data_IF_722720729521
#
_entry.id   IF_722720729521
#
_cell.length_a   1.000
_cell.length_b   1.000
_cell.length_c   1.000
_cell.angle_alpha   90.00
_cell.angle_beta   90.00
_cell.angle_gamma   90.00
#
_symmetry.space_group_name_H-M   'P 1'
#
loop_
_entity.id
_entity.type
_entity.pdbx_description
1 polymer ?
#
# COMPACT_ATOMS: atom_id res chain seq x y z
N UNK A 1 -23.74 83.03 61.96
CA UNK A 1 -22.45 82.63 61.23
C UNK A 1 -22.37 80.62 61.60
N UNK A 2 -22.46 80.13 62.89
CA UNK A 2 -22.70 78.75 63.47
C UNK A 2 -23.23 78.30 62.53
N UNK A 3 -24.30 78.36 62.31
CA UNK A 3 -25.42 77.04 61.89
C UNK A 3 -25.45 76.94 60.14
N UNK A 4 -24.34 78.15 59.76
CA UNK A 4 -23.74 77.99 58.20
C UNK A 4 -22.68 77.05 57.84
N UNK A 5 -21.52 76.94 59.07
CA UNK A 5 -21.12 76.21 58.88
C UNK A 5 -21.31 74.55 59.63
N UNK A 6 -21.61 74.56 60.37
CA UNK A 6 -22.35 73.22 60.38
C UNK A 6 -23.22 72.36 59.84
N UNK A 7 -23.83 73.30 58.97
CA UNK A 7 -24.50 73.02 57.71
C UNK A 7 -23.15 72.41 56.43
N UNK A 8 -22.30 73.39 56.16
CA UNK A 8 -21.45 72.98 55.26
C UNK A 8 -20.53 71.59 55.50
N UNK A 9 -19.95 70.91 57.01
CA UNK A 9 -19.46 70.23 57.57
C UNK A 9 -20.24 69.09 57.38
N UNK A 10 -21.65 69.14 58.04
CA UNK A 10 -22.87 67.75 57.29
C UNK A 10 -22.96 67.43 56.10
N UNK A 11 -22.93 68.77 54.83
CA UNK A 11 -23.04 68.14 53.61
C UNK A 11 -22.11 67.75 52.70
N UNK A 12 -20.42 68.78 53.42
CA UNK A 12 -18.95 67.87 53.27
C UNK A 12 -19.16 66.13 53.85
N UNK A 13 -19.31 65.95 54.99
CA UNK A 13 -19.48 64.31 55.73
C UNK A 13 -20.40 63.73 54.54
N UNK A 14 -21.57 64.20 53.96
CA UNK A 14 -22.60 63.42 53.18
C UNK A 14 -22.29 62.89 51.92
N UNK A 15 -21.35 64.27 51.42
CA UNK A 15 -20.89 63.81 49.86
C UNK A 15 -19.81 62.92 50.14
N UNK A 16 -18.66 63.12 51.23
CA UNK A 16 -17.70 62.27 51.12
C UNK A 16 -18.14 60.86 51.77
N UNK A 17 -19.41 60.50 52.50
CA UNK A 17 -20.33 59.01 52.61
C UNK A 17 -20.46 58.85 51.36
N UNK A 18 -21.52 59.86 50.28
CA UNK A 18 -22.13 59.32 48.99
C UNK A 18 -20.95 58.99 48.06
N UNK A 19 -19.43 59.62 48.05
CA UNK A 19 -18.71 59.17 47.08
C UNK A 19 -17.94 57.71 47.45
N UNK A 20 -18.10 57.57 48.81
CA UNK A 20 -17.10 56.10 48.87
C UNK A 20 -18.24 54.83 48.66
N UNK A 21 -19.73 55.42 48.93
CA UNK A 21 -20.96 54.33 48.96
C UNK A 21 -20.56 54.24 47.06
N UNK A 22 -20.75 55.46 46.25
CA UNK A 22 -20.47 54.84 44.96
C UNK A 22 -19.69 54.35 44.36
N UNK A 23 -18.18 54.49 44.97
CA UNK A 23 -17.20 53.26 44.53
C UNK A 23 -17.57 51.75 44.70
N UNK A 24 -18.77 51.21 46.23
CA UNK A 24 -18.76 49.83 46.27
C UNK A 24 -19.68 49.84 45.45
N UNK A 25 -20.67 50.66 45.05
CA UNK A 25 -21.92 50.26 43.95
C UNK A 25 -21.27 49.62 42.60
N UNK A 26 -20.19 50.73 42.12
CA UNK A 26 -19.41 50.21 40.98
C UNK A 26 -18.35 49.09 41.28
N UNK A 27 -17.93 48.42 42.50
CA UNK A 27 -17.37 47.13 42.27
C UNK A 27 -18.65 46.39 42.57
N UNK A 28 -19.63 46.48 42.46
CA UNK A 28 -20.83 45.36 42.53
C UNK A 28 -21.07 45.35 41.25
N UNK A 29 -21.28 46.34 40.67
CA UNK A 29 -21.65 46.25 39.06
C UNK A 29 -20.81 45.55 38.49
N UNK A 30 -19.09 45.57 38.71
CA UNK A 30 -18.14 44.68 38.12
C UNK A 30 -18.59 42.91 38.32
N UNK A 31 -18.64 43.00 40.03
CA UNK A 31 -19.10 42.03 40.53
C UNK A 31 -20.13 40.88 39.54
N UNK A 32 -21.08 41.73 39.22
CA UNK A 32 -22.44 41.56 38.41
C UNK A 32 -21.78 40.85 37.06
N UNK A 33 -21.35 41.42 36.39
CA UNK A 33 -20.94 41.33 35.18
C UNK A 33 -20.11 39.84 35.03
N UNK A 34 -19.14 40.25 36.14
CA UNK A 34 -17.68 38.95 36.37
C UNK A 34 -18.69 37.27 36.40
N UNK A 35 -19.62 37.56 37.45
CA UNK A 35 -20.67 36.74 37.93
C UNK A 35 -20.96 35.74 36.46
N UNK A 36 -22.02 36.60 35.56
CA UNK A 36 -22.67 36.12 34.65
C UNK A 36 -21.75 35.50 33.42
N UNK A 37 -20.37 36.12 33.42
CA UNK A 37 -19.05 35.48 32.60
C UNK A 37 -18.62 34.06 33.20
N UNK A 38 -18.77 33.89 34.35
CA UNK A 38 -17.90 32.25 35.08
C UNK A 38 -19.20 31.56 35.01
N UNK A 39 -20.65 32.00 34.98
CA UNK A 39 -21.68 31.03 35.12
C UNK A 39 -21.71 30.36 33.51
N UNK A 40 -21.85 31.66 32.65
CA UNK A 40 -21.59 31.10 31.63
C UNK A 40 -20.37 30.11 30.94
N UNK A 41 -19.12 30.45 31.46
CA UNK A 41 -18.02 29.65 31.21
C UNK A 41 -17.90 28.01 31.69
N UNK A 42 -18.58 28.51 33.14
CA UNK A 42 -19.13 26.47 33.34
C UNK A 42 -20.34 25.79 32.35
N UNK A 43 -20.95 26.30 31.90
CA UNK A 43 -22.13 25.59 31.23
C UNK A 43 -20.89 25.53 29.92
N UNK A 44 -20.16 26.11 29.31
CA UNK A 44 -19.19 25.60 27.75
C UNK A 44 -18.50 24.26 28.06
N UNK A 45 -18.23 23.53 29.13
CA UNK A 45 -17.18 22.24 29.39
C UNK A 45 -17.97 21.42 28.24
N UNK A 46 -19.11 21.15 28.71
CA UNK A 46 -19.84 20.09 28.12
C UNK A 46 -19.90 20.06 26.11
N UNK A 47 -20.90 21.40 26.47
CA UNK A 47 -20.51 21.79 24.10
C UNK A 47 -19.21 21.69 23.81
N UNK A 48 -17.92 21.94 24.94
CA UNK A 48 -16.87 22.08 24.64
C UNK A 48 -16.24 20.91 23.34
N UNK A 49 -16.58 19.72 24.37
CA UNK A 49 -16.25 18.50 24.42
C UNK A 49 -16.91 18.28 23.00
N UNK A 50 -18.37 17.94 23.40
CA UNK A 50 -19.27 17.80 22.32
C UNK A 50 -18.98 18.31 20.74
N UNK A 51 -18.39 19.89 20.78
CA UNK A 51 -18.04 20.48 19.55
C UNK A 51 -16.59 19.54 18.82
N UNK A 52 -15.67 19.12 19.81
CA UNK A 52 -14.80 18.33 19.24
C UNK A 52 -14.71 17.11 18.34
N UNK A 53 -15.86 16.18 19.16
CA UNK A 53 -16.36 15.10 18.50
C UNK A 53 -17.25 15.07 17.36
N UNK A 54 -17.84 16.28 17.14
CA UNK A 54 -19.08 16.08 16.47
C UNK A 54 -18.79 16.19 15.02
N UNK A 55 -17.51 16.49 14.36
CA UNK A 55 -17.12 16.37 13.44
C UNK A 55 -17.25 14.21 13.04
N UNK A 56 -17.00 13.49 14.18
CA UNK A 56 -16.53 12.22 13.63
C UNK A 56 -17.84 11.10 14.13
N UNK A 57 -18.05 10.33 13.08
CA UNK A 57 -18.69 8.99 12.96
C UNK A 57 -18.42 8.19 13.98
N UNK A 58 -19.59 7.21 14.17
CA UNK A 58 -19.23 6.58 15.41
C UNK A 58 -18.17 5.49 15.54
N UNK A 59 -18.17 4.72 14.50
CA UNK A 59 -16.69 3.94 14.04
C UNK A 59 -15.56 5.03 14.43
N UNK A 60 -14.99 6.04 13.96
CA UNK A 60 -14.04 6.61 13.86
C UNK A 60 -13.52 6.96 15.47
N UNK A 61 -14.04 6.89 16.43
CA UNK A 61 -14.47 7.14 17.78
C UNK A 61 -14.85 5.84 18.71
N UNK A 62 -14.69 4.59 17.99
CA UNK A 62 -14.60 3.88 18.48
C UNK A 62 -13.52 3.01 19.72
N UNK A 63 -13.81 2.60 21.08
CA UNK A 63 -12.86 2.49 21.91
C UNK A 63 -12.70 3.85 22.93
N UNK A 64 -13.21 5.22 22.20
CA UNK A 64 -12.67 6.17 23.24
C UNK A 64 -14.52 6.55 23.79
N UNK A 65 -13.95 6.72 24.93
CA UNK A 65 -15.28 7.00 26.18
C UNK A 65 -15.32 8.77 25.68
N UNK A 66 -16.38 9.02 24.90
CA UNK A 66 -16.59 10.23 25.07
C UNK A 66 -16.36 11.24 25.79
N UNK A 67 -17.21 10.59 27.29
CA UNK A 67 -17.67 11.54 28.29
C UNK A 67 -16.49 11.24 29.78
N UNK A 68 -15.66 10.59 29.63
CA UNK A 68 -14.64 10.05 30.63
C UNK A 68 -14.22 11.07 31.41
N UNK A 69 -13.93 12.38 30.76
CA UNK A 69 -13.12 13.41 32.10
C UNK A 69 -13.81 14.25 32.14
N UNK A 70 -15.26 13.83 31.65
CA UNK A 70 -16.68 15.15 31.79
C UNK A 70 -16.92 15.72 33.35
N UNK A 71 -16.80 14.36 34.06
CA UNK A 71 -16.78 14.28 35.53
C UNK A 71 -16.00 15.53 36.50
N UNK A 72 -14.79 15.08 36.27
CA UNK A 72 -13.44 15.22 37.00
C UNK A 72 -13.45 16.71 36.14
N UNK A 73 -14.07 17.40 35.28
CA UNK A 73 -13.90 18.81 34.77
C UNK A 73 -15.27 19.29 34.94
N UNK A 74 -16.53 19.40 34.98
CA UNK A 74 -17.30 19.65 36.02
C UNK A 74 -16.97 20.31 37.43
N UNK A 75 -16.34 19.07 38.43
CA UNK A 75 -16.08 19.27 39.74
C UNK A 75 -15.02 20.20 40.04
N UNK A 76 -13.92 20.05 39.01
CA UNK A 76 -12.74 21.44 39.23
C UNK A 76 -13.64 22.83 38.77
N UNK A 77 -14.13 22.82 38.21
CA UNK A 77 -15.02 23.80 37.64
C UNK A 77 -16.22 24.66 38.88
N UNK A 78 -16.49 23.76 39.33
CA UNK A 78 -17.56 24.03 40.78
C UNK A 78 -17.02 24.58 41.76
N UNK A 79 -15.96 24.23 41.76
CA UNK A 79 -14.63 24.24 42.95
C UNK A 79 -14.49 26.11 42.80
N UNK A 80 -13.65 25.89 41.60
CA UNK A 80 -13.36 27.51 40.83
C UNK A 80 -14.69 28.34 41.35
N UNK A 81 -16.11 27.87 40.93
CA UNK A 81 -16.89 28.73 41.02
C UNK A 81 -17.38 28.82 42.52
N UNK A 82 -17.27 27.93 43.54
CA UNK A 82 -17.32 28.03 44.98
C UNK A 82 -16.82 29.30 45.09
N UNK A 83 -15.40 29.15 45.17
CA UNK A 83 -14.87 30.36 45.94
C UNK A 83 -15.01 31.53 45.02
N UNK A 84 -15.17 31.62 43.88
CA UNK A 84 -15.65 32.75 43.10
C UNK A 84 -17.34 34.00 44.17
N UNK A 85 -17.91 32.39 44.13
CA UNK A 85 -19.12 33.20 44.73
C UNK A 85 -19.04 33.64 46.60
N UNK A 86 -18.33 32.83 47.16
CA UNK A 86 -17.75 33.09 48.25
C UNK A 86 -17.53 35.05 48.42
N UNK A 87 -16.86 35.19 47.54
CA UNK A 87 -16.34 36.51 47.60
C UNK A 87 -17.43 37.73 47.30
N UNK A 88 -18.17 37.16 45.88
CA UNK A 88 -19.12 37.76 45.45
C UNK A 88 -20.19 38.25 46.32
N UNK A 89 -20.27 36.98 47.14
CA UNK A 89 -21.31 37.36 48.78
C UNK A 89 -21.07 38.22 49.31
N UNK A 90 -19.69 38.36 49.58
CA UNK A 90 -19.11 39.48 50.33
C UNK A 90 -18.93 40.89 49.96
N UNK A 91 -19.17 40.59 48.36
CA UNK A 91 -19.50 42.21 47.93
C UNK A 91 -20.99 42.42 48.08
N UNK A 92 -21.53 41.85 47.69
CA UNK A 92 -22.58 41.66 47.81
C UNK A 92 -23.25 42.65 49.12
N UNK A 93 -22.56 41.54 50.29
CA UNK A 93 -23.16 41.95 51.44
C UNK A 93 -22.33 43.53 51.99
N UNK A 94 -20.92 44.08 51.44
CA UNK A 94 -20.73 44.85 51.97
C UNK A 94 -21.56 46.25 51.75
N UNK A 95 -21.87 45.95 50.10
CA UNK A 95 -23.03 47.00 49.53
C UNK A 95 -24.14 47.29 50.44
N UNK A 96 -24.33 46.13 50.77
CA UNK A 96 -25.97 46.41 51.80
C UNK A 96 -25.66 46.35 52.87
N UNK A 97 -24.52 46.95 53.49
CA UNK A 97 -24.26 47.39 54.44
C UNK A 97 -23.94 48.41 54.89
N UNK A 98 -23.37 49.46 53.42
CA UNK A 98 -22.91 51.06 53.59
C UNK A 98 -23.75 51.57 52.95
N UNK A 99 -25.24 51.06 52.26
CA UNK A 99 -26.29 51.56 51.93
C UNK A 99 -27.46 51.79 53.66
N UNK A 100 -26.98 51.58 54.39
CA UNK A 100 -27.86 51.44 56.03
C UNK A 100 -27.56 53.28 55.96
N UNK A 101 -28.70 54.01 56.71
CA UNK A 101 -28.56 55.36 57.05
C UNK A 101 -27.96 55.86 58.08
N UNK A 102 -27.48 54.77 58.99
CA UNK A 102 -26.53 55.06 60.21
C UNK A 102 -25.13 54.84 60.56
N UNK A 103 -24.95 54.66 59.14
CA UNK A 103 -23.14 54.28 58.90
C UNK A 103 -22.62 55.94 58.58
N UNK A 104 -21.17 55.49 59.53
CA UNK A 104 -20.05 56.61 59.96
C UNK A 104 -19.34 56.25 58.70
N UNK A 105 -18.85 57.47 57.82
CA UNK A 105 -17.80 57.87 57.10
C UNK A 105 -16.87 56.74 57.33
N UNK A 106 -16.19 56.59 58.08
CA UNK A 106 -14.80 55.90 58.43
C UNK A 106 -15.34 54.22 58.45
N UNK A 107 -16.60 53.73 58.55
CA UNK A 107 -17.22 52.65 58.51
C UNK A 107 -17.70 52.11 57.01
N UNK A 108 -17.43 53.04 56.03
CA UNK A 108 -17.95 53.09 54.94
C UNK A 108 -16.74 52.63 53.93
N UNK A 109 -15.34 53.63 54.07
CA UNK A 109 -14.33 53.65 54.16
C UNK A 109 -13.14 52.40 54.22
N UNK A 110 -13.67 51.59 55.19
CA UNK A 110 -12.72 50.68 55.72
C UNK A 110 -13.90 48.99 55.00
N UNK A 111 -15.07 49.29 54.94
CA UNK A 111 -15.97 48.41 53.72
C UNK A 111 -15.87 48.51 52.39
N UNK A 112 -15.56 49.63 52.03
CA UNK A 112 -14.43 49.75 50.68
C UNK A 112 -13.63 49.26 50.26
N UNK A 113 -12.66 49.08 51.34
CA UNK A 113 -11.12 49.00 51.24
C UNK A 113 -11.40 47.10 51.00
N UNK A 114 -12.09 46.66 52.28
CA UNK A 114 -12.47 44.82 52.35
C UNK A 114 -12.91 44.60 50.64
N UNK A 115 -14.55 45.72 50.31
CA UNK A 115 -15.16 45.38 49.24
C UNK A 115 -13.83 45.19 48.02
N UNK A 116 -13.20 45.93 48.13
CA UNK A 116 -11.70 45.92 46.93
C UNK A 116 -11.03 45.05 46.85
N UNK A 117 -10.61 44.51 48.04
CA UNK A 117 -10.10 42.92 48.27
C UNK A 117 -10.51 42.03 47.66
N UNK A 118 -11.85 41.61 47.84
CA UNK A 118 -12.95 40.78 47.92
C UNK A 118 -13.02 40.84 45.90
N UNK A 119 -12.96 41.86 45.42
CA UNK A 119 -13.00 42.38 43.89
C UNK A 119 -11.75 41.81 43.29
N UNK A 120 -10.92 41.80 43.67
CA UNK A 120 -9.30 40.89 43.07
C UNK A 120 -9.86 39.71 42.74
N UNK A 121 -9.98 39.27 44.45
CA UNK A 121 -10.24 37.91 44.45
C UNK A 121 -11.10 37.55 43.01
N UNK A 122 -12.22 37.98 43.20
CA UNK A 122 -13.63 37.49 42.16
C UNK A 122 -12.92 37.22 41.05
N UNK A 123 -12.04 38.78 40.20
CA UNK A 123 -11.65 38.84 39.08
C UNK A 123 -10.95 37.25 39.30
N UNK A 124 -9.54 36.77 40.07
CA UNK A 124 -9.02 36.07 39.92
C UNK A 124 -9.49 34.84 39.79
N UNK A 125 -10.94 34.32 39.96
CA UNK A 125 -11.49 33.54 39.84
C UNK A 125 -12.20 33.21 38.64
N UNK A 126 -12.38 34.31 38.48
CA UNK A 126 -12.99 34.42 36.90
C UNK A 126 -12.09 34.21 35.91
N UNK A 127 -10.85 34.58 36.08
CA UNK A 127 -9.87 34.44 35.00
C UNK A 127 -9.45 32.84 34.86
N UNK A 128 -9.30 32.81 36.34
CA UNK A 128 -9.30 30.68 36.91
C UNK A 128 -10.08 29.63 36.08
N UNK A 129 -11.29 30.11 35.77
CA UNK A 129 -12.20 29.46 35.16
C UNK A 129 -12.21 29.52 33.57
N UNK A 130 -11.88 30.58 33.26
CA UNK A 130 -11.59 30.75 31.76
C UNK A 130 -10.14 30.26 31.39
N UNK A 131 -9.34 30.07 32.37
CA UNK A 131 -8.07 29.41 31.77
C UNK A 131 -8.15 28.05 32.02
N UNK A 132 -9.23 27.28 32.71
CA UNK A 132 -9.85 26.10 33.06
C UNK A 132 -10.49 25.71 31.66
N UNK A 133 -11.20 26.34 31.27
CA UNK A 133 -12.22 26.10 30.28
C UNK A 133 -10.73 25.78 28.58
N UNK A 134 -10.03 26.76 29.02
CA UNK A 134 -9.09 26.45 27.73
C UNK A 134 -7.81 25.13 28.13
N UNK A 135 -8.13 25.04 28.91
CA UNK A 135 -7.14 23.63 29.69
C UNK A 135 -8.05 22.31 29.20
N UNK A 136 -9.32 22.22 29.46
CA UNK A 136 -10.02 21.13 29.37
C UNK A 136 -10.07 20.93 27.36
N UNK A 137 -10.17 22.04 26.90
CA UNK A 137 -10.34 22.22 25.54
C UNK A 137 -8.42 21.19 24.85
N UNK A 138 -8.00 22.17 25.50
CA UNK A 138 -6.54 21.69 25.31
C UNK A 138 -6.25 20.09 25.57
N UNK A 139 -6.51 19.22 26.55
CA UNK A 139 -6.29 17.99 26.97
C UNK A 139 -7.76 17.39 26.37
N UNK A 140 -8.93 17.41 25.85
CA UNK A 140 -9.81 16.55 25.59
C UNK A 140 -9.17 16.60 24.04
N UNK A 141 -8.10 17.82 23.24
CA UNK A 141 -8.02 17.48 22.04
C UNK A 141 -6.04 16.63 22.33
N UNK A 142 -5.90 16.80 23.14
CA UNK A 142 -4.30 16.13 23.49
C UNK A 142 -5.02 14.43 22.80
N UNK A 143 -6.03 14.05 24.19
CA UNK A 143 -6.43 12.88 24.53
C UNK A 143 -6.99 11.97 23.05
N UNK A 144 -7.67 13.02 22.01
CA UNK A 144 -8.17 12.43 21.11
C UNK A 144 -7.02 12.17 19.85
N UNK A 145 -6.09 13.17 20.05
CA UNK A 145 -4.84 12.97 19.04
C UNK A 145 -3.85 11.77 19.72
N UNK A 146 -4.30 11.49 20.77
CA UNK A 146 -2.97 10.15 21.28
C UNK A 146 -3.75 9.26 21.42
N UNK A 147 -5.05 9.03 20.75
CA UNK A 147 -5.81 7.78 20.84
C UNK A 147 -5.37 7.25 18.78
N UNK A 148 -5.59 8.10 18.58
CA UNK A 148 -5.80 7.68 17.13
C UNK A 148 -3.98 7.57 16.44
N UNK A 149 -3.06 8.04 17.17
CA UNK A 149 -1.61 8.15 17.35
C UNK A 149 -1.95 6.81 17.63
N UNK A 150 -1.85 5.80 18.62
CA UNK A 150 -2.08 4.83 19.20
C UNK A 150 -2.69 3.62 18.21
N UNK A 151 -3.63 3.81 17.67
CA UNK A 151 -4.44 3.11 16.52
C UNK A 151 -3.45 3.08 14.95
N UNK A 152 -2.56 4.18 15.04
CA UNK A 152 -1.77 4.19 13.32
C UNK A 152 -0.51 3.79 13.97
N UNK A 153 -0.12 3.40 15.45
CA UNK A 153 1.27 2.82 15.70
C UNK A 153 0.90 1.56 15.50
N UNK A 154 -0.28 1.00 15.91
CA UNK A 154 -0.57 -0.51 16.00
C UNK A 154 -0.85 -0.81 14.51
N UNK A 155 -1.25 0.07 13.18
CA UNK A 155 -1.52 -0.82 11.98
C UNK A 155 0.11 -0.26 11.05
N UNK A 156 0.87 0.46 11.49
CA UNK A 156 2.44 0.86 11.32
C UNK A 156 3.39 -0.80 11.97
N UNK A 157 2.92 -1.22 12.80
CA UNK A 157 3.68 -2.07 13.39
C UNK A 157 3.24 -3.74 12.56
N UNK A 158 1.63 -3.93 12.23
CA UNK A 158 1.64 -4.71 11.34
C UNK A 158 1.45 -4.73 10.01
N UNK A 159 1.82 -3.54 9.17
CA UNK A 159 2.45 -3.21 7.83
C UNK A 159 3.57 -3.19 7.79
N UNK A 160 4.59 -2.99 8.91
CA UNK A 160 6.07 -3.19 8.59
C UNK A 160 6.51 -4.66 8.89
N UNK A 161 5.53 -5.42 9.66
CA UNK A 161 5.54 -6.61 9.54
C UNK A 161 5.39 -8.01 8.02
N UNK A 162 4.18 -7.07 7.25
CA UNK A 162 3.90 -7.71 6.19
C UNK A 162 4.77 -7.05 4.96
N UNK A 163 5.37 -5.88 5.32
CA UNK A 163 6.37 -5.31 4.06
C UNK A 163 7.30 -5.94 4.51
N UNK A 164 7.81 -6.53 5.27
CA UNK A 164 9.22 -7.04 5.13
C UNK A 164 9.29 -8.36 4.73
N UNK A 165 8.19 -9.12 5.17
CA UNK A 165 7.82 -10.53 4.19
C UNK A 165 7.95 -10.01 2.86
N UNK A 166 7.03 -9.36 2.68
CA UNK A 166 6.51 -9.36 1.38
C UNK A 166 8.19 -8.82 0.21
N UNK A 167 8.74 -7.59 1.35
CA UNK A 167 10.21 -7.20 0.24
C UNK A 167 11.50 -8.60 0.31
N UNK A 168 11.45 -9.32 1.65
CA UNK A 168 12.46 -10.32 1.35
C UNK A 168 11.76 -11.73 0.15
N UNK A 169 10.66 -11.70 0.20
CA UNK A 169 9.67 -12.88 -0.58
C UNK A 169 10.10 -11.94 -2.16
N UNK A 170 9.86 -11.37 -2.60
CA UNK A 170 10.78 -10.49 -3.73
C UNK A 170 11.81 -10.80 -4.24
N UNK A 171 12.57 -10.47 -3.31
CA UNK A 171 14.06 -10.85 -3.12
C UNK A 171 14.63 -11.99 -3.39
N UNK A 172 13.94 -12.77 -2.94
CA UNK A 172 14.13 -14.38 -2.97
C UNK A 172 13.49 -14.95 -4.28
N UNK A 173 12.28 -14.57 -5.07
CA UNK A 173 12.12 -14.43 -5.98
C UNK A 173 13.36 -14.38 -7.04
N UNK A 174 13.61 -13.03 -7.57
CA UNK A 174 14.71 -12.66 -8.23
C UNK A 174 15.73 -13.25 -7.85
N UNK A 175 16.41 -13.79 -6.86
CA UNK A 175 17.24 -14.44 -6.91
C UNK A 175 17.23 -15.89 -7.73
N UNK A 176 16.09 -16.70 -7.13
CA UNK A 176 16.23 -17.98 -7.65
C UNK A 176 16.12 -17.95 -9.60
N UNK A 177 15.14 -16.80 -9.60
CA UNK A 177 15.13 -16.88 -11.41
C UNK A 177 16.53 -16.51 -12.00
N UNK A 178 17.32 -15.62 -11.00
CA UNK A 178 18.75 -15.20 -11.88
C UNK A 178 19.81 -16.87 -11.72
N UNK A 179 19.46 -17.61 -11.34
CA UNK A 179 20.27 -18.48 -11.24
C UNK A 179 19.80 -19.50 -11.94
N UNK A 180 18.87 -19.08 -12.67
CA UNK A 180 18.65 -20.23 -13.73
C UNK A 180 18.40 -19.79 -15.12
N UNK A 181 18.92 -18.38 -15.19
CA UNK A 181 18.36 -17.37 -16.33
C UNK A 181 19.24 -17.70 -17.62
N UNK A 182 20.37 -18.77 -17.51
CA UNK A 182 21.07 -18.84 -18.42
C UNK A 182 20.91 -20.41 -18.58
N UNK A 183 20.03 -21.26 -18.04
CA UNK A 183 19.83 -22.35 -17.87
C UNK A 183 19.19 -23.55 -19.51
N UNK A 184 19.84 -24.84 -19.78
CA UNK A 184 19.42 -25.48 -20.70
C UNK A 184 18.98 -26.47 -20.11
N UNK A 185 18.68 -26.77 -18.77
CA UNK A 185 17.67 -27.88 -17.91
C UNK A 185 16.33 -27.35 -17.88
N UNK A 186 15.72 -28.09 -18.66
CA UNK A 186 14.02 -27.70 -18.65
C UNK A 186 13.83 -27.77 -17.80
N UNK A 187 13.83 -28.98 -16.69
CA UNK A 187 13.06 -29.22 -15.63
C UNK A 187 13.30 -28.09 -14.56
N UNK A 188 14.74 -27.84 -14.37
CA UNK A 188 14.97 -27.13 -13.25
C UNK A 188 14.31 -25.66 -14.24
N UNK A 189 14.25 -25.05 -14.90
CA UNK A 189 13.39 -23.51 -15.72
C UNK A 189 12.07 -23.91 -14.92
N UNK A 190 11.45 -25.15 -15.12
CA UNK A 190 9.62 -25.28 -14.53
C UNK A 190 9.83 -25.37 -13.20
N UNK A 191 10.60 -26.04 -12.69
CA UNK A 191 10.56 -26.29 -11.06
C UNK A 191 11.04 -24.62 -10.72
N UNK A 192 11.83 -24.28 -10.98
CA UNK A 192 11.37 -22.58 -10.25
C UNK A 192 10.72 -21.68 -10.49
N UNK A 193 10.00 -22.09 -12.01
CA UNK A 193 8.81 -20.84 -12.67
C UNK A 193 7.81 -21.61 -11.35
N UNK A 194 7.61 -22.70 -11.15
CA UNK A 194 6.25 -23.05 -10.39
C UNK A 194 6.36 -22.67 -8.97
N UNK A 195 7.69 -22.85 -8.44
CA UNK A 195 7.99 -22.45 -7.08
C UNK A 195 7.89 -20.82 -6.80
N UNK A 196 8.58 -20.15 -7.95
CA UNK A 196 8.31 -18.58 -7.93
C UNK A 196 7.17 -17.95 -7.62
N UNK A 197 5.99 -18.78 -9.22
CA UNK A 197 4.64 -18.72 -9.01
C UNK A 197 3.89 -18.21 -7.78
N UNK A 198 4.09 -19.98 -6.80
CA UNK A 198 3.64 -19.71 -5.76
C UNK A 198 4.31 -19.29 -4.88
N UNK A 199 5.33 -18.42 -4.77
CA UNK A 199 5.98 -17.67 -4.10
C UNK A 199 5.05 -16.39 -3.94
N UNK A 200 4.91 -15.73 -5.19
CA UNK A 200 4.31 -14.93 -5.36
C UNK A 200 2.62 -14.49 -5.36
N UNK A 201 2.11 -15.40 -5.67
CA UNK A 201 0.76 -15.69 -5.06
C UNK A 201 0.58 -16.03 -3.24
N UNK A 202 1.80 -16.49 -2.90
CA UNK A 202 2.12 -15.76 -1.18
C UNK A 202 2.18 -14.82 -0.83
N UNK A 203 2.42 -13.88 -1.40
CA UNK A 203 3.07 -12.49 -1.36
C UNK A 203 1.59 -11.76 -1.58
N UNK A 204 0.82 -11.93 -2.96
CA UNK A 204 0.31 -11.04 -2.83
C UNK A 204 -1.23 -11.39 -2.57
N UNK A 205 -1.60 -12.33 -2.19
CA UNK A 205 -2.76 -12.90 -1.31
C UNK A 205 -2.65 -12.09 0.41
N UNK A 206 -1.73 -11.71 1.14
CA UNK A 206 -1.50 -10.87 2.02
C UNK A 206 -1.60 -9.82 1.93
N UNK A 207 -2.33 -9.09 3.06
CA UNK A 207 -3.10 -7.98 2.73
C UNK A 207 -2.48 -7.03 3.35
N UNK A 208 -1.13 -6.24 2.89
CA UNK A 208 -0.14 -4.91 2.96
C UNK A 208 -0.63 -4.27 2.61
N UNK A 209 -1.19 -4.08 1.42
CA UNK A 209 -2.07 -2.73 0.86
C UNK A 209 -3.64 -2.44 1.87
N UNK A 210 -3.93 -3.48 2.44
CA UNK A 210 -5.16 -2.68 3.60
C UNK A 210 -4.41 -2.24 4.91
N UNK A 211 -3.51 -2.11 5.15
CA UNK A 211 -3.26 -1.47 6.23
C UNK A 211 -2.71 -0.02 5.91
N UNK A 212 -2.25 0.08 4.66
CA UNK A 212 -1.87 1.67 4.01
C UNK A 212 -3.29 2.16 4.04
N UNK A 213 -4.60 1.88 3.69
CA UNK A 213 -5.56 2.12 3.75
C UNK A 213 -6.25 2.10 5.17
N UNK A 214 -6.12 1.44 6.23
CA UNK A 214 -5.96 1.97 7.50
C UNK A 214 -5.51 3.43 8.15
N UNK A 215 -4.50 3.11 8.18
CA UNK A 215 -3.45 4.19 8.05
C UNK A 215 -4.30 5.33 7.82
N UNK A 216 -4.33 5.52 6.42
CA UNK A 216 -4.83 6.66 6.10
C UNK A 216 -6.59 7.12 6.77
N UNK A 217 -7.28 6.29 6.61
CA UNK A 217 -8.61 6.58 7.39
C UNK A 217 -8.16 6.55 9.04
N UNK A 218 -7.02 6.29 9.63
CA UNK A 218 -7.18 6.65 11.13
C UNK A 218 -6.63 7.98 10.89
N UNK A 219 -5.41 8.30 10.30
CA UNK A 219 -4.62 9.72 10.53
C UNK A 219 -5.63 10.82 9.89
N UNK A 220 -6.76 10.66 8.86
CA UNK A 220 -7.43 11.21 8.10
C UNK A 220 -8.57 12.65 9.78
N UNK A 221 -8.70 11.65 10.69
CA UNK A 221 -9.42 11.80 12.26
C UNK A 221 -8.56 12.84 12.89
N UNK A 222 -7.06 13.25 12.37
CA UNK A 222 -6.69 14.23 13.04
C UNK A 222 -6.66 15.44 12.68
N UNK A 223 -6.42 15.88 11.53
CA UNK A 223 -6.32 17.05 10.93
C UNK A 223 -8.10 17.68 10.41
N UNK A 224 -9.00 16.54 10.84
CA UNK A 224 -10.51 17.10 10.85
C UNK A 224 -10.64 17.33 12.53
N UNK A 225 -10.22 16.79 13.90
CA UNK A 225 -10.05 17.35 15.01
C UNK A 225 -9.47 18.55 15.19
N UNK A 226 -8.44 18.68 14.72
CA UNK A 226 -7.29 20.03 14.49
C UNK A 226 -8.41 21.17 14.05
N UNK A 227 -9.41 21.59 12.75
CA UNK A 227 -10.22 21.72 12.29
C UNK A 227 -11.80 22.59 13.11
N UNK A 228 -11.76 21.51 14.04
CA UNK A 228 -12.34 21.78 14.98
C UNK A 228 -12.41 23.05 15.73
N UNK A 229 -10.87 23.37 15.97
CA UNK A 229 -10.47 24.36 16.87
C UNK A 229 -9.87 25.24 15.84
N UNK A 230 -10.11 25.35 15.00
CA UNK A 230 -9.67 26.46 14.16
C UNK A 230 -7.98 26.18 13.51
N UNK A 231 -7.56 25.12 13.65
CA UNK A 231 -6.36 24.86 13.79
C UNK A 231 -5.94 24.38 11.81
N UNK A 232 -5.17 24.94 11.41
CA UNK A 232 -5.34 24.53 9.95
C UNK A 232 -3.63 23.94 10.05
N UNK A 233 -3.80 22.57 9.55
CA UNK A 233 -2.21 22.02 9.20
C UNK A 233 -2.01 21.72 7.88
N UNK A 234 -0.73 22.38 7.61
CA UNK A 234 -0.17 22.37 6.38
C UNK A 234 0.78 21.43 5.97
N UNK A 235 1.54 21.00 4.89
CA UNK A 235 2.17 20.38 4.58
C UNK A 235 3.42 21.13 4.26
N UNK A 236 4.52 21.04 3.40
CA UNK A 236 5.47 22.29 3.22
C UNK A 236 5.41 22.64 2.11
N UNK A 237 4.66 21.75 1.23
CA UNK A 237 3.98 22.35 0.05
C UNK A 237 2.49 23.22 -0.20
N UNK A 238 2.04 23.56 1.40
CA UNK A 238 1.17 24.21 1.54
C UNK A 238 -0.55 24.02 1.62
N UNK A 239 -0.43 22.50 1.35
CA UNK A 239 -1.62 21.79 1.45
C UNK A 239 -1.93 21.68 2.30
N UNK A 240 -3.11 22.03 2.92
CA UNK A 240 -4.15 21.70 3.89
C UNK A 240 -4.64 20.45 3.98
N UNK A 241 -4.23 19.75 5.01
CA UNK A 241 -4.34 18.31 5.21
C UNK A 241 -6.10 18.02 5.90
N UNK A 242 -6.47 18.66 5.85
CA UNK A 242 -8.21 18.79 6.01
C UNK A 242 -8.90 18.83 4.72
N UNK A 243 -8.22 19.85 4.04
CA UNK A 243 -9.10 19.80 2.66
C UNK A 243 -8.44 18.50 1.19
N UNK A 244 -7.27 18.30 1.48
CA UNK A 244 -6.51 16.98 1.03
C UNK A 244 -5.98 16.45 1.02
N UNK A 245 -5.40 15.45 2.15
CA UNK A 245 -4.69 14.61 2.58
C UNK A 245 -3.62 13.94 1.60
N UNK A 246 -4.35 13.14 0.41
CA UNK A 246 -3.55 12.47 -0.61
C UNK A 246 -2.64 13.53 -1.67
N UNK A 247 -3.05 14.25 -1.84
CA UNK A 247 -2.45 15.67 -2.64
C UNK A 247 -1.11 15.92 -1.61
N UNK A 248 -0.98 16.49 -0.25
CA UNK A 248 0.04 16.38 0.44
C UNK A 248 0.80 15.14 0.38
N UNK A 249 0.75 13.93 0.68
CA UNK A 249 1.16 12.97 0.64
C UNK A 249 2.15 12.56 -1.10
N UNK A 250 0.92 12.45 -1.85
CA UNK A 250 1.81 12.89 -3.19
C UNK A 250 2.64 13.21 -3.74
N UNK A 251 2.84 14.51 -3.19
CA UNK A 251 3.70 15.68 -3.43
C UNK A 251 4.98 15.32 -2.77
N UNK A 252 5.14 14.39 -1.63
CA UNK A 252 6.02 14.07 -0.60
C UNK A 252 7.06 12.43 -1.16
N UNK A 253 5.91 11.76 -1.83
CA UNK A 253 6.70 10.37 -1.82
C UNK A 253 8.26 10.67 -2.58
N UNK A 254 8.15 10.45 -3.47
CA UNK A 254 9.61 10.89 -4.41
C UNK A 254 10.56 12.32 -3.56
N UNK A 255 10.06 13.13 -2.76
CA UNK A 255 11.06 13.76 -2.33
C UNK A 255 12.74 13.46 -1.43
N UNK A 256 13.39 13.51 -1.45
CA UNK A 256 14.18 13.04 -0.38
C UNK A 256 14.57 13.92 0.63
N UNK A 257 13.45 15.45 0.66
CA UNK A 257 13.39 16.14 2.15
C UNK A 257 12.25 15.63 3.03
N UNK A 258 12.56 15.48 4.48
CA UNK A 258 11.52 14.99 5.14
C UNK A 258 10.38 16.43 4.77
N UNK A 259 9.16 15.93 4.79
CA UNK A 259 8.03 16.83 5.13
C UNK A 259 7.81 17.64 6.19
N UNK A 260 7.57 18.75 6.62
CA UNK A 260 7.39 19.50 7.72
C UNK A 260 6.36 20.11 7.66
N UNK A 261 5.62 19.96 8.78
CA UNK A 261 3.60 20.29 8.97
C UNK A 261 4.08 21.53 9.80
N UNK A 262 3.20 22.85 9.12
CA UNK A 262 3.27 23.98 9.57
C UNK A 262 1.67 24.36 9.85
N UNK A 263 1.42 24.55 11.39
CA UNK A 263 0.58 24.76 11.96
C UNK A 263 -0.30 26.20 12.26
N UNK A 264 -1.71 26.49 11.77
CA UNK A 264 -1.71 27.67 11.70
C UNK A 264 -3.24 28.13 12.55
N UNK A 265 -3.64 28.60 13.60
CA UNK A 265 -2.69 29.89 14.69
C UNK A 265 -1.46 28.67 14.75
N UNK A 266 -0.04 29.69 14.41
CA UNK A 266 1.19 28.94 15.52
C UNK A 266 0.92 28.09 17.08
N UNK A 267 1.30 27.11 17.37
CA UNK A 267 1.12 26.78 18.56
C UNK A 267 2.06 27.73 19.89
N UNK A 268 1.13 28.75 20.56
CA UNK A 268 1.41 29.47 21.52
C UNK A 268 2.69 28.89 22.78
N UNK A 269 2.81 27.54 23.07
CA UNK A 269 3.87 26.33 23.33
C UNK A 269 4.19 25.81 22.34
N UNK A 270 5.64 24.98 22.37
CA UNK A 270 5.64 23.40 21.94
C UNK A 270 4.66 22.65 22.61
N UNK A 271 3.68 22.14 22.49
CA UNK A 271 2.94 21.24 22.88
C UNK A 271 3.62 20.20 22.77
N UNK A 272 3.29 18.91 23.25
CA UNK A 272 3.64 17.90 22.90
C UNK A 272 2.49 17.01 21.87
N UNK A 273 1.56 17.39 21.76
CA UNK A 273 -0.12 16.94 20.94
C UNK A 273 0.67 17.64 19.84
N UNK A 274 1.59 18.80 19.04
CA UNK A 274 1.79 18.90 17.87
C UNK A 274 2.98 18.35 17.66
N UNK A 275 3.63 17.80 18.14
CA UNK A 275 4.81 16.99 17.76
C UNK A 275 3.80 15.08 17.56
N UNK A 276 2.99 14.97 18.18
CA UNK A 276 2.00 13.57 18.08
C UNK A 276 1.60 13.58 16.88
N UNK A 277 0.94 14.80 16.56
CA UNK A 277 0.13 15.03 15.33
C UNK A 277 1.40 14.74 13.92
N UNK A 278 2.77 15.37 14.13
CA UNK A 278 3.89 15.36 13.27
C UNK A 278 4.49 13.76 12.90
N UNK A 279 4.62 13.42 14.29
CA UNK A 279 5.18 11.94 14.10
C UNK A 279 3.69 11.20 13.53
N UNK A 280 2.86 11.31 13.48
CA UNK A 280 1.28 10.63 13.33
C UNK A 280 1.68 10.61 11.33
N UNK A 281 2.32 11.97 11.16
CA UNK A 281 2.07 12.72 9.91
C UNK A 281 3.40 11.91 8.85
N UNK A 282 4.13 11.56 9.80
CA UNK A 282 6.12 10.81 9.46
C UNK A 282 5.60 9.19 9.21
N UNK A 283 4.47 8.78 10.70
CA UNK A 283 4.38 7.11 9.75
C UNK A 283 3.57 7.31 9.28
N UNK A 284 2.32 7.79 8.55
CA UNK A 284 1.89 7.53 7.89
C UNK A 284 2.56 7.57 6.10
N UNK A 285 3.16 8.84 6.34
CA UNK A 285 4.33 9.13 4.69
C UNK A 285 4.91 7.96 4.66
N UNK A 286 5.86 6.85 5.84
CA UNK A 286 6.73 5.90 5.83
C UNK A 286 5.79 4.83 5.11
N UNK A 287 4.68 4.82 5.63
CA UNK A 287 3.88 3.29 5.27
C UNK A 287 3.71 3.54 3.71
N UNK A 288 3.05 4.91 3.17
CA UNK A 288 2.91 5.29 1.75
C UNK A 288 4.11 5.20 1.00
N UNK A 289 5.30 5.56 1.53
CA UNK A 289 6.73 5.32 0.52
C UNK A 289 6.99 3.72 0.60
N UNK A 290 6.99 3.12 1.37
CA UNK A 290 7.26 1.57 1.54
C UNK A 290 6.36 0.83 0.63
N UNK A 291 4.96 1.56 0.84
CA UNK A 291 3.64 0.71 -0.14
C UNK A 291 4.04 0.85 -1.57
N UNK A 292 4.55 2.60 -1.87
CA UNK A 292 4.92 2.72 -3.64
C UNK A 292 6.37 1.81 -3.64
N UNK A 293 7.23 1.69 -2.92
CA UNK A 293 8.48 0.66 -3.37
C UNK A 293 8.07 -0.76 -3.40
N UNK A 294 7.50 -1.38 -2.70
CA UNK A 294 7.00 -2.38 -2.82
C UNK A 294 6.02 -2.59 -4.38
N UNK A 295 5.04 -1.97 -4.44
CA UNK A 295 4.39 -2.03 -5.83
C UNK A 295 5.16 -1.84 -6.74
N UNK A 296 6.42 -0.53 -7.30
CA UNK A 296 7.66 -0.95 -7.58
C UNK A 296 8.39 -2.32 -8.13
N UNK A 297 8.42 -2.92 -6.90
CA UNK A 297 9.28 -3.89 -6.73
C UNK A 297 8.57 -5.21 -7.12
N UNK A 298 7.32 -5.28 -6.89
CA UNK A 298 6.22 -6.48 -7.66
C UNK A 298 6.38 -6.29 -9.19
N UNK A 299 6.11 -5.60 -9.49
CA UNK A 299 6.06 -4.70 -11.16
C UNK A 299 7.43 -5.67 -11.86
N UNK A 300 8.73 -5.16 -10.91
CA UNK A 300 9.46 -5.80 -11.43
C UNK A 300 9.90 -7.64 -11.13
N UNK A 301 9.54 -8.52 -10.33
CA UNK A 301 9.29 -9.23 -9.51
C UNK A 301 8.36 -10.26 -10.85
N UNK A 302 7.15 -9.47 -11.39
CA UNK A 302 6.62 -10.26 -12.15
C UNK A 302 6.92 -9.95 -13.65
N UNK A 303 7.71 -9.05 -14.12
CA UNK A 303 8.55 -8.78 -15.26
C UNK A 303 9.58 -10.69 -15.51
N UNK A 304 10.62 -10.65 -13.97
CA UNK A 304 11.08 -11.22 -13.94
C UNK A 304 10.34 -13.06 -14.08
N UNK A 305 9.23 -12.94 -13.71
CA UNK A 305 8.63 -14.90 -13.67
C UNK A 305 8.23 -14.55 -15.43
N UNK A 306 7.74 -13.58 -15.88
CA UNK A 306 7.52 -14.14 -17.05
C UNK A 306 8.45 -13.78 -17.99
N UNK A 307 9.89 -13.62 -18.14
CA UNK A 307 11.29 -13.93 -18.78
C UNK A 307 11.57 -15.23 -18.52
N UNK A 308 11.28 -15.30 -16.87
CA UNK A 308 11.87 -17.14 -16.59
C UNK A 308 10.91 -18.07 -17.80
N UNK A 309 9.32 -17.68 -17.54
CA UNK A 309 8.75 -18.80 -18.44
C UNK A 309 8.72 -18.70 -19.34
N UNK A 310 8.92 -17.50 -20.43
CA UNK A 310 9.80 -17.60 -21.78
C UNK A 310 10.85 -18.34 -22.08
N UNK A 311 11.96 -17.84 -21.22
CA UNK A 311 12.98 -18.76 -21.56
C UNK A 311 13.05 -20.99 -21.59
N UNK A 312 11.80 -20.66 -20.35
CA UNK A 312 11.38 -22.44 -20.36
C UNK A 312 10.87 -22.77 -21.49
N UNK A 313 9.98 -22.41 -22.02
CA UNK A 313 9.20 -22.20 -23.49
C UNK A 313 10.35 -22.86 -24.62
N UNK A 314 11.29 -21.47 -24.58
CA UNK A 314 12.08 -21.89 -25.66
C UNK A 314 13.51 -23.01 -25.42
N UNK A 315 13.77 -23.45 -24.30
CA UNK A 315 14.28 -24.46 -23.92
C UNK A 315 13.99 -25.85 -24.07
N UNK A 316 12.40 -26.10 -23.68
CA UNK A 316 11.64 -26.68 -24.25
C UNK A 316 11.47 -27.17 -25.54
N UNK A 317 10.67 -26.17 -26.50
CA UNK A 317 11.21 -26.19 -27.92
C UNK A 317 12.23 -26.43 -28.39
N UNK A 318 13.30 -26.25 -27.93
CA UNK A 318 14.84 -26.79 -28.46
C UNK A 318 14.96 -27.66 -28.10
N UNK A 319 14.64 -28.60 -27.03
CA UNK A 319 14.79 -30.27 -26.54
C UNK A 319 13.47 -30.98 -27.64
N UNK A 320 12.66 -30.37 -27.72
CA UNK A 320 11.27 -31.10 -29.08
C UNK A 320 11.96 -30.90 -30.32
N UNK A 321 12.55 -30.14 -30.77
CA UNK A 321 13.53 -29.82 -31.91
C UNK A 321 14.55 -30.94 -32.52
N UNK A 322 14.95 -31.13 -31.26
CA UNK A 322 16.22 -32.19 -31.06
C UNK A 322 15.93 -33.67 -30.91
N UNK A 323 14.71 -33.63 -30.13
CA UNK A 323 14.04 -35.37 -30.18
C UNK A 323 13.69 -35.83 -31.23
N UNK A 324 12.99 -34.93 -31.93
CA UNK A 324 12.28 -34.79 -33.33
C UNK A 324 13.22 -35.15 -34.37
N UNK A 325 14.24 -34.75 -34.84
CA UNK A 325 15.63 -34.18 -35.56
C UNK A 325 16.66 -36.01 -35.40
N UNK A 326 16.68 -36.19 -34.09
CA UNK A 326 17.11 -37.53 -33.63
C UNK A 326 16.41 -38.67 -34.47
N UNK A 327 15.04 -38.53 -33.73
CA UNK A 327 14.14 -39.30 -34.36
C UNK A 327 14.07 -39.60 -35.79
N UNK A 328 14.11 -38.77 -36.53
CA UNK A 328 14.06 -38.30 -38.29
C UNK A 328 15.68 -39.06 -38.64
N UNK A 329 16.61 -38.35 -38.14
CA UNK A 329 18.06 -39.26 -38.74
C UNK A 329 17.85 -40.86 -38.46
N UNK A 330 17.44 -41.12 -37.03
CA UNK A 330 17.65 -42.51 -37.11
C UNK A 330 16.24 -43.08 -37.75
N UNK A 331 15.35 -42.89 -38.19
CA UNK A 331 13.93 -43.57 -39.31
C UNK A 331 14.65 -43.62 -40.72
N UNK A 332 15.69 -42.01 -41.29
CA UNK A 332 16.12 -41.99 -42.28
C UNK A 332 17.05 -43.11 -42.58
N UNK A 333 17.93 -43.68 -42.01
CA UNK A 333 18.75 -44.96 -41.28
C UNK A 333 18.49 -46.25 -41.59
N UNK A 334 17.19 -46.07 -41.08
CA UNK A 334 16.78 -47.79 -41.42
C UNK A 334 15.76 -47.65 -42.54
N UNK A 335 15.45 -46.82 -43.13
CA UNK A 335 14.75 -46.56 -44.33
C UNK A 335 15.55 -46.59 -45.40
N UNK A 336 16.76 -46.28 -45.30
CA UNK A 336 17.66 -46.24 -46.37
C UNK A 336 18.27 -47.86 -46.60
N UNK A 337 18.60 -48.11 -45.51
CA UNK A 337 19.42 -49.63 -45.05
C UNK A 337 17.94 -50.95 -45.70
N UNK A 338 16.86 -50.64 -45.21
CA UNK A 338 16.01 -51.63 -46.20
C UNK A 338 16.11 -51.56 -47.47
N UNK A 339 15.51 -49.94 -48.39
CA UNK A 339 16.09 -50.01 -49.61
C UNK A 339 16.91 -50.54 -50.28
N UNK A 340 18.20 -50.49 -49.37
CA UNK A 340 19.58 -50.98 -50.14
C UNK A 340 19.76 -52.36 -50.45
N UNK A 341 18.95 -52.81 -48.90
CA UNK A 341 18.97 -54.45 -48.69
C UNK A 341 17.64 -54.90 -50.01
N UNK A 342 16.73 -54.28 -50.10
CA UNK A 342 16.21 -54.96 -51.66
C UNK A 342 16.44 -54.44 -53.07
N UNK A 343 17.53 -53.19 -53.39
CA UNK A 343 17.92 -53.16 -54.27
C UNK A 343 19.10 -54.39 -54.25
N UNK A 344 19.67 -54.29 -53.84
CA UNK A 344 20.86 -55.93 -53.42
C UNK A 344 20.03 -56.86 -53.87
N UNK A 345 19.27 -57.87 -52.95
CA UNK A 345 18.32 -58.59 -53.42
C UNK A 345 17.94 -58.76 -54.62
N UNK A 346 16.93 -57.68 -55.17
CA UNK A 346 16.43 -57.43 -56.53
C UNK A 346 17.96 -57.52 -57.62
N UNK A 347 18.68 -57.05 -57.40
CA UNK A 347 19.81 -57.00 -58.43
C UNK A 347 20.56 -58.23 -58.28
N UNK A 348 20.90 -59.46 -56.97
CA UNK A 348 20.98 -60.77 -56.47
C UNK A 348 19.85 -61.30 -57.89
N UNK A 349 18.57 -61.26 -57.66
CA UNK A 349 17.24 -61.74 -58.45
C UNK A 349 17.69 -61.85 -60.14
N UNK A 350 18.07 -60.70 -60.23
CA UNK A 350 18.08 -60.16 -61.33
C UNK A 350 19.64 -60.76 -62.24
N UNK A 351 20.45 -61.23 -61.85
CA UNK A 351 21.77 -61.78 -61.51
C UNK A 351 21.49 -63.24 -62.23
N UNK A 352 20.08 -64.04 -61.26
CA UNK A 352 20.12 -65.66 -61.66
C UNK A 352 19.39 -65.57 -62.89
N UNK A 353 19.65 -66.64 -63.60
CA UNK A 353 19.55 -67.13 -65.35
C UNK A 353 18.72 -68.63 -64.88
N UNK A 354 17.93 -68.26 -65.54
CA UNK A 354 17.08 -70.44 -65.37
C UNK A 354 17.23 -70.88 -66.98
N UNK A 355 18.38 -71.59 -67.22
CA UNK A 355 18.83 -72.20 -68.11
C UNK A 355 18.20 -73.47 -68.32
N UNK A 356 16.58 -73.94 -68.65
CA UNK A 356 16.33 -74.77 -68.71
C UNK A 356 16.73 -75.85 -70.06
N UNK A 357 17.54 -74.81 -71.29
CA UNK A 357 17.68 -75.78 -72.58
C UNK A 357 18.45 -77.16 -72.27
N UNK A 358 18.82 -77.56 -71.45
CA UNK A 358 19.72 -78.67 -71.65
C UNK A 358 18.94 -79.98 -70.89
N UNK A 359 17.84 -79.89 -70.36
CA UNK A 359 16.73 -80.72 -69.27
C UNK A 359 15.54 -81.31 -69.85
N UNK A 360 15.77 -81.05 -71.46
CA UNK A 360 14.81 -82.19 -72.41
C UNK A 360 15.33 -83.47 -72.70
N UNK A 361 16.09 -83.38 -72.39
CA UNK A 361 17.13 -85.02 -72.84
C UNK A 361 17.67 -85.83 -71.73
N UNK A 362 16.86 -85.12 -70.65
CA UNK A 362 17.09 -86.20 -69.55
C UNK A 362 15.99 -86.36 -68.99
N UNK A 363 14.68 -85.44 -68.59
CA UNK A 363 13.48 -85.57 -67.81
C UNK A 363 12.27 -85.99 -69.03
N UNK A 364 11.47 -86.88 -68.43
CA UNK A 364 10.28 -86.78 -69.13
C UNK A 364 9.38 -85.96 -68.88
N UNK A 365 9.01 -86.02 -70.79
CA UNK A 365 8.55 -84.19 -71.26
C UNK A 365 7.34 -83.93 -70.44
N UNK A 366 6.42 -84.56 -69.26
CA UNK A 366 5.62 -83.90 -68.77
C UNK A 366 6.40 -82.99 -67.42
N UNK A 367 7.84 -83.32 -66.61
CA UNK A 367 8.44 -83.15 -65.53
C UNK A 367 8.89 -81.89 -66.29
N UNK A 368 9.28 -81.87 -67.74
CA UNK A 368 10.17 -80.65 -68.94
C UNK A 368 9.16 -79.52 -68.85
N UNK A 369 8.47 -79.33 -68.92
CA UNK A 369 7.21 -78.41 -69.45
C UNK A 369 6.46 -77.62 -68.22
N UNK A 370 6.42 -78.68 -67.42
CA UNK A 370 6.40 -77.95 -66.36
C UNK A 370 7.89 -77.09 -65.51
N UNK A 371 8.90 -77.69 -65.72
CA UNK A 371 9.70 -76.70 -65.27
C UNK A 371 9.92 -74.90 -66.20
N UNK A 372 10.15 -75.55 -67.68
CA UNK A 372 9.87 -74.86 -68.90
C UNK A 372 8.59 -73.28 -68.18
N UNK A 373 8.05 -73.64 -68.07
CA UNK A 373 6.70 -72.78 -67.87
C UNK A 373 6.76 -72.11 -66.12
N UNK A 374 7.44 -72.70 -65.63
CA UNK A 374 7.91 -72.49 -64.20
C UNK A 374 9.13 -71.06 -64.33
N UNK A 375 9.99 -71.67 -65.46
CA UNK A 375 11.29 -70.94 -65.67
C UNK A 375 10.66 -69.59 -66.63
N UNK A 376 9.83 -69.78 -67.42
CA UNK A 376 9.47 -68.54 -68.27
C UNK A 376 8.56 -67.40 -67.74
N UNK A 377 7.57 -68.29 -66.11
CA UNK A 377 7.17 -67.16 -65.01
C UNK A 377 7.85 -66.69 -64.48
N UNK A 378 9.18 -67.11 -64.20
CA UNK A 378 10.05 -66.64 -62.91
C UNK A 378 10.63 -65.08 -64.16
N UNK A 379 10.77 -65.44 -64.95
CA UNK A 379 12.05 -64.50 -66.03
C UNK A 379 10.56 -63.44 -66.58
N UNK A 380 9.80 -63.72 -66.48
CA UNK A 380 8.57 -62.66 -66.83
C UNK A 380 8.14 -61.97 -65.13
N UNK A 381 8.20 -62.37 -64.27
CA UNK A 381 7.97 -62.35 -63.33
C UNK A 381 9.29 -61.16 -62.35
N UNK A 382 10.49 -61.21 -62.92
CA UNK A 382 11.47 -60.43 -62.43
C UNK A 382 12.09 -59.62 -63.53
N UNK A 383 11.22 -59.06 -64.82
CA UNK A 383 10.85 -58.40 -65.85
C UNK A 383 9.79 -57.28 -65.13
N UNK A 384 9.25 -57.68 -64.53
CA UNK A 384 7.75 -56.98 -64.39
C UNK A 384 8.13 -56.30 -62.75
N UNK A 385 9.25 -56.81 -61.88
CA UNK A 385 9.95 -56.23 -60.64
C UNK A 385 10.39 -55.37 -60.93
N UNK A 386 11.17 -54.69 -62.79
CA UNK A 386 12.02 -53.51 -62.83
C UNK A 386 11.96 -52.83 -61.73
N UNK A 387 12.15 -52.59 -60.54
CA UNK A 387 12.33 -51.71 -59.55
C UNK A 387 13.57 -50.37 -60.55
N UNK A 388 13.01 -49.50 -60.73
CA UNK A 388 14.06 -47.86 -61.43
C UNK A 388 13.63 -47.07 -60.56
N UNK A 389 13.79 -47.23 -58.85
CA UNK A 389 14.15 -46.88 -57.87
C UNK A 389 15.43 -45.98 -57.58
N UNK A 390 15.45 -44.71 -57.92
CA UNK A 390 16.89 -44.01 -57.44
C UNK A 390 17.21 -43.77 -56.25
N UNK A 391 17.80 -44.41 -55.48
CA UNK A 391 18.23 -44.44 -54.28
C UNK A 391 18.89 -42.87 -53.94
N UNK A 392 19.85 -42.52 -54.86
CA UNK A 392 20.48 -41.42 -54.42
C UNK A 392 19.45 -40.22 -54.49
N UNK A 393 18.48 -40.21 -55.39
CA UNK A 393 17.35 -39.27 -55.06
C UNK A 393 16.73 -39.10 -54.10
N UNK A 394 16.32 -40.05 -53.78
CA UNK A 394 15.80 -40.35 -52.20
C UNK A 394 16.86 -39.98 -51.02
N UNK A 395 17.90 -40.32 -51.47
CA UNK A 395 18.51 -40.51 -50.21
C UNK A 395 18.94 -38.61 -50.47
N UNK A 396 19.13 -37.99 -51.16
CA UNK A 396 19.35 -36.11 -51.36
C UNK A 396 18.38 -35.42 -50.30
N UNK A 397 17.31 -35.76 -51.00
CA UNK A 397 15.66 -35.32 -50.52
C UNK A 397 15.91 -35.25 -49.02
N UNK A 398 15.60 -36.34 -48.22
CA UNK A 398 15.69 -36.68 -46.96
C UNK A 398 17.02 -35.84 -46.24
N UNK A 399 18.07 -35.70 -47.09
CA UNK A 399 19.75 -34.97 -46.77
C UNK A 399 18.74 -33.36 -46.70
N UNK A 400 18.24 -32.63 -47.72
CA UNK A 400 17.97 -31.64 -47.51
C UNK A 400 16.85 -31.50 -46.75
N UNK A 401 15.87 -32.52 -46.07
CA UNK A 401 14.93 -31.88 -45.05
C UNK A 401 15.44 -32.13 -43.77
N UNK A 402 16.42 -32.73 -43.70
CA UNK A 402 17.33 -33.08 -42.14
C UNK A 402 17.88 -31.67 -42.41
N UNK A 403 18.25 -31.01 -43.23
CA UNK A 403 19.79 -30.30 -43.33
C UNK A 403 18.47 -28.75 -42.89
N UNK A 404 17.29 -28.59 -43.36
CA UNK A 404 16.31 -27.72 -43.19
C UNK A 404 15.78 -27.24 -41.58
N UNK A 405 15.97 -28.91 -40.90
CA UNK A 405 15.47 -28.93 -39.43
C UNK A 405 16.79 -28.17 -38.70
N UNK A 406 18.21 -28.98 -39.58
CA UNK A 406 19.10 -28.13 -37.94
C UNK A 406 19.39 -26.69 -38.49
N UNK A 407 19.28 -25.99 -39.73
CA UNK A 407 19.39 -25.01 -39.53
C UNK A 407 17.92 -24.17 -39.22
N UNK A 408 16.73 -24.97 -38.54
CA UNK A 408 15.67 -24.23 -37.67
C UNK A 408 16.31 -24.33 -36.04
N UNK A 409 17.36 -25.59 -36.00
CA UNK A 409 17.83 -26.11 -34.21
C UNK A 409 19.07 -24.86 -34.09
N UNK A 410 20.02 -24.64 -35.50
CA UNK A 410 20.81 -23.84 -35.04
C UNK A 410 20.09 -21.98 -34.87
N UNK A 411 18.96 -21.59 -35.67
CA UNK A 411 18.90 -20.94 -35.93
C UNK A 411 18.23 -19.73 -33.93
N UNK A 412 17.94 -21.07 -33.27
CA UNK A 412 17.79 -21.29 -31.97
C UNK A 412 18.69 -21.00 -31.07
N UNK A 413 19.88 -21.91 -31.15
CA UNK A 413 21.18 -21.21 -30.68
C UNK A 413 22.05 -20.19 -30.75
N UNK A 414 21.88 -19.47 -32.12
CA UNK A 414 22.50 -18.07 -32.65
C UNK A 414 21.45 -16.63 -31.93
N UNK A 415 20.35 -16.93 -31.16
CA UNK A 415 19.80 -15.68 -30.72
C UNK A 415 20.36 -15.16 -29.68
N UNK A 416 21.47 -15.65 -29.50
CA UNK A 416 22.32 -14.95 -28.42
C UNK A 416 22.85 -13.33 -28.58
N UNK A 417 22.99 -13.15 -29.45
CA UNK A 417 23.88 -12.06 -30.45
C UNK A 417 23.39 -10.69 -30.53
N UNK A 418 23.10 -9.34 -29.40
CA UNK A 418 23.01 -8.09 -29.37
C UNK A 418 22.18 -7.36 -29.72
N UNK A 419 21.31 -7.89 -30.26
CA UNK A 419 20.31 -6.59 -31.03
C UNK A 419 18.87 -7.51 -30.45
N UNK A 420 18.39 -7.35 -29.18
CA UNK A 420 17.07 -8.33 -28.48
C UNK A 420 15.85 -7.40 -29.23
N UNK A 421 15.21 -7.95 -29.78
CA UNK A 421 13.55 -7.51 -30.83
C UNK A 421 12.78 -8.75 -30.46
N UNK A 422 12.35 -8.39 -29.06
CA UNK A 422 11.44 -9.30 -28.38
C UNK A 422 10.05 -9.62 -29.12
N UNK A 423 9.76 -8.98 -30.53
CA UNK A 423 8.76 -9.49 -31.16
C UNK A 423 9.10 -10.58 -32.27
N UNK A 424 10.24 -10.50 -32.80
CA UNK A 424 10.84 -11.81 -33.36
C UNK A 424 11.05 -12.96 -33.26
N UNK A 425 11.47 -13.25 -32.03
CA UNK A 425 11.79 -14.23 -31.27
C UNK A 425 10.16 -15.07 -30.71
N UNK A 426 9.19 -14.13 -30.82
CA UNK A 426 7.54 -14.88 -30.40
C UNK A 426 7.30 -15.50 -31.90
N UNK A 427 7.61 -14.69 -32.78
CA UNK A 427 7.14 -15.39 -34.20
C UNK A 427 7.78 -16.74 -34.58
N UNK A 428 9.04 -16.55 -34.26
CA UNK A 428 9.70 -17.93 -34.78
C UNK A 428 9.63 -18.62 -33.82
N UNK A 429 9.42 -18.78 -32.33
CA UNK A 429 8.55 -19.98 -31.65
C UNK A 429 7.46 -20.20 -32.18
N UNK A 430 6.14 -19.45 -33.02
CA UNK A 430 5.11 -19.83 -32.91
C UNK A 430 5.05 -20.59 -34.42
N UNK A 431 5.99 -20.01 -35.55
CA UNK A 431 6.54 -20.59 -36.86
C UNK A 431 7.12 -22.12 -36.66
N UNK A 432 8.34 -22.00 -35.82
CA UNK A 432 8.85 -23.51 -35.46
C UNK A 432 7.85 -24.15 -34.76
N UNK A 433 7.39 -24.26 -34.32
CA UNK A 433 5.51 -25.03 -33.61
C UNK A 433 5.11 -25.68 -34.82
N UNK A 434 4.21 -24.63 -35.54
CA UNK A 434 4.19 -24.76 -37.10
C UNK A 434 4.29 -25.62 -38.03
N UNK A 435 5.28 -25.58 -37.98
CA UNK A 435 6.29 -26.17 -39.26
C UNK A 435 6.88 -27.60 -38.50
N UNK A 436 6.97 -27.88 -36.98
CA UNK A 436 7.41 -28.91 -36.34
C UNK A 436 6.31 -29.71 -36.96
N UNK A 437 4.44 -29.46 -36.38
CA UNK A 437 3.32 -30.08 -36.62
C UNK A 437 3.68 -30.36 -38.40
N UNK A 438 3.68 -29.87 -39.01
CA UNK A 438 3.69 -29.99 -40.64
C UNK A 438 4.51 -31.29 -40.94
N UNK A 439 5.89 -31.37 -40.30
CA UNK A 439 6.73 -32.41 -40.71
C UNK A 439 6.54 -33.62 -39.68
N UNK A 440 5.91 -33.94 -38.59
CA UNK A 440 5.18 -35.35 -37.65
C UNK A 440 4.24 -35.19 -38.18
#
# INVERSE_FOLDING_TARGET
VNSKIEQIERDVNQSKKNYEIGIVEKINEIAEANKKRIESTKELIQPTIQNLISSFNANDLEDINTNENLGKYNTEMDNIYKEFIKSYNLITNYLKAVSKESITYDQIKNKRISTQEELLKNIEHGNKAKSYLDYVKENEFDRIVTHFKKKLDNVNVKFTNEYLKANEGFDNISKSINNVKNSTDENSLLNILNQTKQMYENIVSKTYNSYKYDAENIFINIPKLANSLNIQIKSSSGIDLFKNINIAILSYLDSPKEDTLTFIPSPQKKSETYTKIRDSYNTLLDIFKKSQYLHKKEQQTLNLIFENRRLYEKVQATNELKDTLSDLKYKKENILNEVKLLLHKSNELNKLSCNSQNYDTILESSKYDKIKEKSNNYEKEKENLGINFDVKAMEEQSNNDIKDIEKLENNYKHSEKDNYNFSEENNNILQSKKKLKELT
#
